data_IF_209615822904
#
_entry.id   IF_209615822904
#
_cell.length_a   1.000
_cell.length_b   1.000
_cell.length_c   1.000
_cell.angle_alpha   90.00
_cell.angle_beta   90.00
_cell.angle_gamma   90.00
#
_symmetry.space_group_name_H-M   'P 1'
#
loop_
_entity.id
_entity.type
_entity.pdbx_description
1 polymer ?
#
# COMPACT_ATOMS: atom_id res chain seq x y z
N UNK A 1 -13.32 -12.79 16.12
CA UNK A 1 -13.10 -11.17 16.09
C UNK A 1 -11.95 -10.69 17.30
N UNK A 2 -11.28 -9.71 16.90
CA UNK A 2 -10.39 -9.38 17.77
C UNK A 2 -11.70 -8.33 18.19
N UNK A 3 -11.25 -8.16 20.14
CA UNK A 3 -12.31 -7.18 20.81
C UNK A 3 -11.53 -5.54 20.21
N UNK A 4 -11.70 -4.39 19.86
CA UNK A 4 -11.56 -3.08 20.23
C UNK A 4 -10.53 -3.08 21.50
N UNK A 5 -10.82 -3.80 22.52
CA UNK A 5 -9.90 -3.76 23.87
C UNK A 5 -8.85 -4.31 23.54
N UNK A 6 -8.64 -5.13 22.62
CA UNK A 6 -7.06 -6.11 22.87
C UNK A 6 -6.15 -5.02 21.66
N UNK A 7 -7.08 -4.78 20.90
CA UNK A 7 -6.39 -3.71 19.94
C UNK A 7 -5.67 -2.41 20.38
N UNK A 8 -6.13 -1.41 21.47
CA UNK A 8 -6.18 -1.12 22.31
C UNK A 8 -5.00 -1.22 23.04
N UNK A 9 -5.23 -2.04 23.79
CA UNK A 9 -3.86 -2.89 24.65
C UNK A 9 -2.84 -3.13 23.70
N UNK A 10 -2.64 -3.97 23.12
CA UNK A 10 -1.53 -3.87 21.83
C UNK A 10 -0.86 -2.77 21.08
N UNK A 11 -1.37 -1.30 21.04
CA UNK A 11 -1.52 -0.38 20.42
C UNK A 11 -0.58 0.77 21.86
N UNK A 12 -1.34 0.19 22.52
CA UNK A 12 -0.58 1.18 24.25
C UNK A 12 0.65 0.18 24.44
N UNK A 13 0.82 -0.97 24.41
CA UNK A 13 2.32 -1.97 24.42
C UNK A 13 3.87 -1.53 23.21
N UNK A 14 2.78 -1.06 22.42
CA UNK A 14 3.97 -0.79 21.14
C UNK A 14 4.38 0.89 21.39
N UNK A 15 3.35 1.25 22.05
CA UNK A 15 3.43 3.14 22.28
C UNK A 15 4.31 2.92 23.42
N UNK A 16 4.75 1.90 24.45
CA UNK A 16 5.28 2.29 25.82
C UNK A 16 6.85 1.53 24.98
N UNK A 17 6.99 1.14 24.07
CA UNK A 17 8.43 0.21 23.86
C UNK A 17 9.59 0.86 23.64
N UNK A 18 10.45 1.14 23.89
CA UNK A 18 11.76 2.40 24.11
C UNK A 18 11.76 2.19 22.75
N UNK A 19 12.84 3.45 22.23
CA UNK A 19 13.54 3.75 21.34
C UNK A 19 14.88 4.75 20.93
N UNK A 20 15.66 4.21 22.26
CA UNK A 20 16.63 4.79 22.46
C UNK A 20 17.46 4.49 21.56
N UNK A 21 17.87 3.43 20.73
CA UNK A 21 18.69 3.05 19.93
C UNK A 21 18.42 2.42 18.93
N UNK A 22 18.89 2.07 18.29
CA UNK A 22 18.44 1.31 16.55
C UNK A 22 17.70 -0.33 17.18
N UNK A 23 18.42 -1.11 18.17
CA UNK A 23 17.86 -2.35 18.40
C UNK A 23 16.40 -2.22 19.07
N UNK A 24 16.08 -0.93 19.65
CA UNK A 24 14.98 -0.95 20.42
C UNK A 24 13.82 -0.14 19.27
N UNK A 25 14.24 0.31 17.88
CA UNK A 25 13.64 0.70 16.99
C UNK A 25 13.01 -0.07 16.07
N UNK A 26 14.31 -1.16 15.72
CA UNK A 26 13.93 -2.08 14.87
C UNK A 26 12.70 -3.24 16.00
N UNK A 27 13.25 -3.69 17.05
CA UNK A 27 12.12 -4.11 17.83
C UNK A 27 10.78 -3.53 17.63
N UNK A 28 10.72 -2.25 18.11
CA UNK A 28 9.04 -1.95 17.93
C UNK A 28 8.94 -1.92 16.60
N UNK A 29 9.30 -1.49 15.49
CA UNK A 29 8.83 -1.87 14.31
C UNK A 29 8.92 -3.32 13.58
N UNK A 30 9.50 -3.95 14.55
CA UNK A 30 9.03 -5.67 14.23
C UNK A 30 7.46 -5.99 14.69
N UNK A 31 7.23 -5.19 15.86
CA UNK A 31 6.08 -5.49 16.51
C UNK A 31 5.21 -4.76 15.77
N UNK A 32 5.31 -3.51 15.13
CA UNK A 32 4.21 -2.68 14.47
C UNK A 32 3.78 -3.83 12.90
N UNK A 33 5.11 -4.48 12.78
CA UNK A 33 4.73 -4.99 11.57
C UNK A 33 3.99 -6.77 11.69
N UNK A 34 4.87 -7.48 12.63
CA UNK A 34 3.85 -8.57 12.83
C UNK A 34 2.49 -8.78 14.17
N UNK A 35 2.29 -7.84 14.76
CA UNK A 35 1.57 -8.27 15.48
C UNK A 35 0.07 -6.98 15.13
N UNK A 36 0.38 -5.66 14.48
CA UNK A 36 -0.19 -4.70 14.55
C UNK A 36 -0.89 -4.69 13.32
N UNK A 37 -0.14 -5.16 12.49
CA UNK A 37 -0.40 -5.20 11.04
C UNK A 37 -1.52 -6.05 10.36
N UNK A 38 -1.06 -6.91 10.98
CA UNK A 38 -2.58 -8.04 10.76
C UNK A 38 -3.38 -7.90 11.52
N UNK A 39 -3.48 -7.50 12.60
CA UNK A 39 -4.98 -7.23 13.14
C UNK A 39 -5.09 -5.39 12.62
N UNK A 40 -4.63 -4.45 12.02
CA UNK A 40 -5.72 -3.64 10.90
C UNK A 40 -5.83 -3.98 10.05
N UNK A 41 -4.97 -4.90 9.19
CA UNK A 41 -5.55 -5.74 7.94
C UNK A 41 -7.37 -6.20 8.44
N UNK A 42 -6.89 -6.51 9.74
CA UNK A 42 -8.47 -7.36 9.90
C UNK A 42 -9.68 -6.55 9.75
N UNK A 43 -9.03 -5.35 10.68
CA UNK A 43 -10.16 -4.09 11.19
C UNK A 43 -10.66 -3.47 9.95
N UNK A 44 -9.54 -3.56 9.09
CA UNK A 44 -9.93 -2.80 7.76
C UNK A 44 -10.67 -3.37 6.62
N UNK A 45 -10.38 -4.71 6.77
CA UNK A 45 -11.67 -5.56 5.46
C UNK A 45 -12.71 -5.69 6.10
N UNK A 46 -13.09 -5.64 7.43
CA UNK A 46 -14.20 -5.21 7.71
C UNK A 46 -14.69 -4.33 7.71
N UNK A 47 -14.32 -3.17 7.80
CA UNK A 47 -14.60 -1.58 7.98
C UNK A 47 -14.67 -1.33 5.84
N UNK A 48 -13.82 -2.01 5.18
CA UNK A 48 -14.23 -2.13 3.75
C UNK A 48 -14.70 -3.38 2.87
N UNK A 49 -15.48 -3.58 3.74
CA UNK A 49 -16.22 -5.35 3.36
C UNK A 49 -17.46 -4.48 1.79
N UNK A 50 -17.18 -3.30 1.55
CA UNK A 50 -18.39 -3.24 0.45
C UNK A 50 -17.40 -3.05 -0.86
N UNK A 51 -16.39 -2.40 -0.42
CA UNK A 51 -15.06 -2.18 -1.49
C UNK A 51 -14.67 -3.80 -1.98
N UNK A 52 -14.25 -4.43 -1.36
CA UNK A 52 -14.39 -5.72 -1.52
C UNK A 52 -14.88 -6.92 -1.76
N UNK A 53 -16.09 -5.70 -2.68
CA UNK A 53 -16.99 -6.50 -3.80
C UNK A 53 -16.36 -6.56 -5.44
N UNK A 54 -15.76 -4.99 -5.31
CA UNK A 54 -15.21 -4.76 -6.88
C UNK A 54 -14.05 -5.61 -6.95
N UNK A 55 -13.96 -6.02 -8.17
CA UNK A 55 -12.75 -7.18 -9.14
C UNK A 55 -11.89 -6.25 -9.47
N UNK A 56 -10.46 -6.37 -9.50
CA UNK A 56 -9.79 -5.33 -10.29
C UNK A 56 -9.06 -6.12 -11.29
N UNK A 57 -8.99 -6.83 -12.15
CA UNK A 57 -8.06 -7.32 -12.92
C UNK A 57 -6.25 -6.95 -13.07
N UNK A 58 -6.10 -5.82 -13.11
CA UNK A 58 -4.77 -4.89 -12.59
C UNK A 58 -5.29 -4.40 -11.43
N UNK A 59 -4.13 -4.15 -11.01
CA UNK A 59 -3.45 -3.18 -9.85
C UNK A 59 -2.26 -2.24 -9.89
N UNK A 60 -1.96 -1.00 -9.98
CA UNK A 60 -0.74 -0.07 -10.06
C UNK A 60 -0.50 0.40 -9.13
N UNK A 61 0.84 0.58 -8.39
CA UNK A 61 0.99 1.12 -7.14
C UNK A 61 2.59 1.36 -7.13
N UNK A 62 2.17 3.29 -6.47
CA UNK A 62 3.68 3.80 -6.03
C UNK A 62 4.27 2.96 -4.68
N UNK A 63 5.26 2.61 -4.70
CA UNK A 63 5.70 2.49 -3.24
C UNK A 63 7.05 3.36 -2.79
N UNK A 64 6.74 3.79 -1.47
CA UNK A 64 7.36 4.92 -0.74
C UNK A 64 8.29 3.62 0.39
N UNK A 65 8.71 4.68 1.41
CA UNK A 65 8.98 4.13 2.66
C UNK A 65 8.20 3.11 3.42
N UNK A 66 6.71 3.19 3.19
CA UNK A 66 5.79 2.29 4.18
C UNK A 66 5.51 1.50 3.18
N UNK A 67 4.86 0.24 3.25
CA UNK A 67 4.46 -0.98 2.48
C UNK A 67 3.00 -1.49 2.82
N UNK A 68 3.08 -0.94 4.06
CA UNK A 68 1.64 -1.27 4.98
C UNK A 68 0.50 -0.71 4.54
N UNK A 69 0.27 0.62 4.01
CA UNK A 69 -1.36 1.15 3.32
C UNK A 69 -1.19 -0.11 2.04
N UNK A 70 -0.69 0.15 1.13
CA UNK A 70 -0.54 -0.29 0.13
C UNK A 70 -0.95 -2.13 0.06
N UNK A 71 -0.80 -2.90 1.61
CA UNK A 71 -0.89 -4.08 1.60
C UNK A 71 -2.33 -4.32 1.90
N UNK A 72 -3.13 -3.33 2.73
CA UNK A 72 -4.12 -3.06 2.82
C UNK A 72 -5.18 -2.62 1.71
N UNK A 73 -4.91 -2.32 0.87
CA UNK A 73 -5.83 -1.60 -0.19
C UNK A 73 -5.77 -2.91 -1.20
N UNK A 74 -4.36 -3.89 -1.38
CA UNK A 74 -4.52 -5.25 -2.14
C UNK A 74 -4.95 -6.00 -1.79
N UNK A 75 -5.60 -6.37 -0.18
CA UNK A 75 -6.05 -6.95 0.47
C UNK A 75 -7.52 -7.12 0.37
N UNK A 76 -7.72 -5.80 0.28
CA UNK A 76 -9.32 -5.55 -0.04
C UNK A 76 -9.56 -5.44 -1.52
N UNK A 77 -9.00 -4.82 -2.23
CA UNK A 77 -9.39 -4.92 -3.67
C UNK A 77 -9.25 -6.21 -4.78
N UNK A 78 -8.15 -7.26 -4.12
CA UNK A 78 -7.82 -8.40 -4.27
C UNK A 78 -7.34 -8.33 -5.89
N UNK A 79 -6.78 -7.40 -6.46
CA UNK A 79 -6.11 -7.63 -7.64
C UNK A 79 -6.00 -8.78 -8.48
N UNK A 80 -6.09 -9.43 -10.18
CA UNK A 80 -5.50 -10.40 -9.92
C UNK A 80 -3.61 -10.52 -10.52
N UNK A 81 -3.40 -9.37 -11.39
CA UNK A 81 -1.98 -8.71 -11.14
C UNK A 81 -1.83 -7.70 -10.64
N UNK A 82 -0.38 -7.10 -10.00
CA UNK A 82 -0.08 -5.91 -9.69
C UNK A 82 1.39 -5.76 -9.96
N UNK A 83 1.49 -4.36 -9.98
CA UNK A 83 2.26 -3.54 -10.56
C UNK A 83 2.62 -2.72 -9.70
N UNK A 84 3.86 -2.98 -8.90
CA UNK A 84 4.75 -2.00 -7.86
C UNK A 84 5.36 -1.27 -8.45
N UNK A 85 5.67 -0.04 -8.69
CA UNK A 85 6.56 1.00 -8.86
C UNK A 85 7.11 1.73 -7.69
N UNK A 86 8.39 1.91 -7.68
CA UNK A 86 9.62 2.73 -6.75
C UNK A 86 10.80 2.88 -7.07
N UNK A 87 11.40 3.65 -6.29
CA UNK A 87 12.79 3.59 -6.66
C UNK A 87 13.59 2.55 -5.93
N UNK A 88 14.93 2.71 -6.20
CA UNK A 88 16.15 1.32 -5.46
C UNK A 88 15.86 1.43 -4.60
N UNK A 89 16.10 2.42 -3.81
CA UNK A 89 15.76 2.35 -2.12
C UNK A 89 14.81 2.27 -1.41
N UNK A 90 13.71 1.45 -2.22
CA UNK A 90 12.43 1.55 -1.92
C UNK A 90 11.99 -0.15 -1.85
N UNK A 91 13.06 -0.88 -2.74
CA UNK A 91 12.97 -2.06 -3.16
C UNK A 91 13.28 -2.90 -1.61
N UNK A 92 13.31 -2.77 -0.96
CA UNK A 92 13.02 -3.72 0.52
C UNK A 92 12.16 -3.51 1.14
N UNK A 93 11.15 -2.60 0.90
CA UNK A 93 9.82 -2.51 1.18
C UNK A 93 8.99 -2.91 0.23
N UNK A 94 9.54 -3.46 -1.21
CA UNK A 94 8.60 -4.37 -1.71
C UNK A 94 8.69 -5.56 -1.32
N UNK A 95 9.93 -6.00 -0.91
CA UNK A 95 10.15 -7.36 -0.54
C UNK A 95 9.46 -7.82 0.64
N UNK A 96 8.92 -6.96 1.36
CA UNK A 96 8.36 -7.07 2.88
C UNK A 96 6.82 -7.03 2.59
N UNK A 97 6.59 -6.14 1.24
CA UNK A 97 5.04 -6.32 0.69
C UNK A 97 4.92 -7.28 0.21
N UNK A 98 5.32 -7.89 -0.33
CA UNK A 98 5.25 -9.47 -1.51
C UNK A 98 5.45 -10.53 -0.31
N UNK A 99 6.48 -10.68 0.65
CA UNK A 99 6.46 -11.55 2.06
C UNK A 99 4.88 -11.56 2.88
N UNK A 100 4.73 -10.27 3.19
CA UNK A 100 3.64 -10.16 3.91
C UNK A 100 2.18 -10.53 2.95
N UNK A 101 1.83 -10.32 2.05
CA UNK A 101 0.43 -10.65 1.10
C UNK A 101 0.73 -12.21 0.81
N UNK A 102 1.94 -13.27 1.09
CA UNK A 102 2.37 -14.30 0.44
C UNK A 102 1.89 -14.22 -1.15
N UNK A 103 2.05 -13.59 -1.78
CA UNK A 103 2.30 -13.59 -3.66
C UNK A 103 3.09 -13.88 -4.14
N UNK A 104 2.59 -14.90 -5.25
CA UNK A 104 3.67 -15.35 -6.48
C UNK A 104 4.24 -14.15 -7.41
N UNK A 105 5.86 -14.33 -7.54
CA UNK A 105 6.19 -13.49 -8.31
C UNK A 105 5.60 -13.22 -9.79
N UNK A 106 4.79 -14.07 -10.18
CA UNK A 106 3.73 -13.74 -11.28
C UNK A 106 2.77 -12.96 -11.17
N UNK A 107 2.13 -12.45 -10.25
CA UNK A 107 0.66 -11.99 -9.71
C UNK A 107 1.31 -10.59 -9.13
N UNK A 108 2.84 -10.06 -8.23
CA UNK A 108 3.48 -9.17 -8.11
C UNK A 108 4.14 -8.76 -8.60
N UNK A 109 4.64 -7.90 -9.70
CA UNK A 109 5.98 -7.33 -9.98
C UNK A 109 6.44 -6.16 -8.83
N UNK A 110 7.42 -5.78 -9.43
CA UNK A 110 8.25 -4.44 -9.22
C UNK A 110 9.18 -3.59 -10.60
N UNK A 111 8.67 -2.75 -10.56
CA UNK A 111 9.77 -1.52 -11.80
C UNK A 111 9.92 -0.56 -10.84
N UNK A 112 11.86 -0.35 -11.46
CA UNK A 112 11.94 0.88 -10.77
C UNK A 112 11.95 1.95 -11.59
N UNK A 113 11.71 3.05 -10.96
CA UNK A 113 11.00 4.57 -11.57
C UNK A 113 12.24 5.32 -10.96
N UNK A 114 12.68 6.27 -12.22
CA UNK A 114 13.23 7.57 -11.46
C UNK A 114 12.00 8.36 -10.22
N UNK A 115 12.74 8.97 -9.21
CA UNK A 115 11.80 9.75 -8.12
C UNK A 115 11.14 10.96 -8.44
N UNK A 116 12.18 11.49 -9.91
CA UNK A 116 11.61 13.00 -10.35
C UNK A 116 10.82 12.55 -11.47
N UNK A 117 10.87 11.79 -12.25
CA UNK A 117 10.33 11.29 -13.80
C UNK A 117 9.18 11.23 -13.65
N UNK A 118 8.09 11.54 -14.08
CA UNK A 118 6.73 11.45 -14.78
C UNK A 118 6.51 10.39 -15.97
N UNK A 119 7.33 10.57 -16.51
CA UNK A 119 7.64 9.76 -17.67
C UNK A 119 7.85 8.25 -17.64
N UNK A 120 8.91 8.13 -16.60
CA UNK A 120 8.71 6.90 -15.72
C UNK A 120 7.83 5.82 -16.07
N UNK A 121 6.86 6.82 -15.15
CA UNK A 121 5.40 5.88 -14.49
C UNK A 121 4.86 5.75 -15.51
N UNK A 122 5.08 6.93 -16.90
CA UNK A 122 3.97 6.73 -18.21
C UNK A 122 4.57 5.51 -19.10
N UNK A 123 5.77 5.47 -19.17
CA UNK A 123 6.63 4.23 -19.81
C UNK A 123 6.91 2.55 -19.34
N UNK A 124 6.36 3.01 -17.90
CA UNK A 124 6.02 1.65 -17.25
C UNK A 124 4.89 0.89 -17.49
N UNK A 125 3.66 1.54 -17.19
CA UNK A 125 2.56 1.73 -16.51
C UNK A 125 2.03 1.48 -18.19
N UNK A 126 2.20 1.69 -19.46
CA UNK A 126 2.75 1.57 -20.79
C UNK A 126 2.92 0.16 -21.75
N UNK A 127 4.41 0.05 -20.99
CA UNK A 127 4.70 -1.10 -20.96
C UNK A 127 3.93 -2.62 -20.32
N UNK A 128 3.55 -2.25 -19.32
CA UNK A 128 3.28 -3.52 -18.14
C UNK A 128 2.12 -3.75 -19.14
N UNK A 129 0.79 -2.69 -19.22
CA UNK A 129 -0.34 -2.92 -20.35
C UNK A 129 -0.33 -4.13 -21.66
N UNK A 130 0.63 -3.50 -22.45
CA UNK A 130 0.83 -4.31 -23.15
C UNK A 130 1.67 -5.23 -23.05
N UNK A 131 1.62 -5.95 -21.95
CA UNK A 131 2.38 -7.18 -22.05
C UNK A 131 0.90 -8.60 -20.99
N UNK A 132 0.01 -7.18 -20.92
CA UNK A 132 -1.17 -7.94 -19.91
C UNK A 132 -2.39 -7.77 -20.91
N UNK A 133 -2.52 -7.79 -22.06
CA UNK A 133 -3.78 -7.21 -22.57
C UNK A 133 -4.60 -8.31 -22.14
N UNK A 134 -5.06 -9.27 -21.17
CA UNK A 134 -6.37 -9.36 -20.20
C UNK A 134 -6.74 -8.67 -19.25
N UNK A 135 -5.99 -7.81 -18.95
CA UNK A 135 -6.58 -6.76 -17.70
C UNK A 135 -7.08 -6.08 -19.01
N UNK A 136 -7.96 -5.32 -18.08
CA UNK A 136 -9.35 -4.80 -18.53
C UNK A 136 -9.79 -3.58 -17.38
N UNK A 137 -9.61 -3.80 -16.45
CA UNK A 137 -10.28 -2.95 -15.36
C UNK A 137 -9.36 -3.19 -14.18
N UNK A 138 -8.75 -2.05 -14.16
CA UNK A 138 -7.59 -1.49 -13.38
C UNK A 138 -7.71 -0.54 -12.48
N UNK A 139 -7.48 -0.56 -11.12
CA UNK A 139 -7.26 0.43 -10.25
C UNK A 139 -5.93 0.88 -9.91
N UNK A 140 -5.99 2.30 -9.41
CA UNK A 140 -4.30 2.93 -9.21
C UNK A 140 -4.56 3.37 -7.99
N UNK A 141 -3.64 2.85 -7.15
CA UNK A 141 -2.88 3.21 -5.90
C UNK A 141 -1.88 4.42 -5.33
N UNK A 142 -2.21 5.47 -5.04
CA UNK A 142 -1.20 6.90 -5.23
C UNK A 142 -1.00 6.68 -3.46
N UNK A 143 -1.07 6.15 -2.07
CA UNK A 143 -0.55 6.17 -1.29
C UNK A 143 0.36 6.74 -1.00
N UNK A 144 1.45 5.69 -1.42
CA UNK A 144 2.93 5.87 -1.28
C UNK A 144 4.00 6.46 -2.43
N UNK A 145 4.95 6.58 -2.30
CA UNK A 145 5.80 6.97 -3.49
C UNK A 145 6.13 8.69 -2.96
N UNK A 146 7.38 8.67 -4.23
CA UNK A 146 7.41 10.34 -4.10
C UNK A 146 6.69 11.23 -4.37
N UNK A 147 5.74 12.83 -4.04
CA UNK A 147 5.13 13.16 -4.81
C UNK A 147 5.20 13.41 -6.46
N UNK A 148 6.29 13.25 -7.08
CA UNK A 148 6.33 13.19 -8.39
C UNK A 148 6.12 11.79 -8.94
N UNK A 149 6.04 10.50 -8.19
CA UNK A 149 5.39 9.46 -8.90
C UNK A 149 4.03 9.46 -8.37
N UNK A 150 2.89 9.86 -7.10
CA UNK A 150 2.04 10.15 -6.92
C UNK A 150 1.07 10.96 -8.29
N UNK A 151 1.85 11.99 -8.77
CA UNK A 151 1.18 12.94 -9.59
C UNK A 151 0.99 11.91 -10.96
N UNK A 152 2.25 11.59 -11.72
CA UNK A 152 2.38 10.71 -12.51
C UNK A 152 1.33 9.99 -12.58
N UNK A 153 1.08 8.80 -11.79
CA UNK A 153 0.15 7.68 -11.65
C UNK A 153 -1.00 8.37 -11.75
N UNK A 154 -1.71 9.47 -10.47
CA UNK A 154 -2.61 9.88 -11.00
C UNK A 154 -2.92 10.73 -12.20
N UNK A 155 -2.15 11.07 -12.61
CA UNK A 155 -2.16 11.61 -13.87
C UNK A 155 -2.80 10.27 -15.11
N UNK A 156 -1.45 9.61 -15.12
CA UNK A 156 -1.84 8.47 -16.49
C UNK A 156 -3.26 7.86 -15.64
N UNK A 157 -3.78 7.20 -14.80
CA UNK A 157 -5.12 6.67 -14.32
C UNK A 157 -6.34 8.06 -14.46
N UNK A 158 -5.74 8.71 -14.53
CA UNK A 158 -7.34 9.43 -14.74
C UNK A 158 -7.20 10.02 -16.50
N UNK A 159 -6.57 9.59 -17.41
CA UNK A 159 -5.93 9.56 -18.64
C UNK A 159 -6.48 8.73 -19.67
N UNK A 160 -6.45 7.13 -18.55
CA UNK A 160 -6.94 6.10 -18.76
C UNK A 160 -7.82 5.77 -18.03
N UNK A 161 -8.64 6.70 -17.55
CA UNK A 161 -10.02 6.14 -16.87
C UNK A 161 -10.24 4.85 -16.03
N UNK A 162 -9.18 4.87 -14.95
CA UNK A 162 -8.74 3.92 -14.23
C UNK A 162 -9.27 4.12 -12.22
N UNK A 163 -9.92 3.33 -11.95
CA UNK A 163 -10.24 3.68 -10.64
C UNK A 163 -8.95 4.39 -10.03
N UNK A 164 -8.83 5.25 -8.60
CA UNK A 164 -8.17 5.88 -8.30
C UNK A 164 -8.39 5.74 -6.68
N UNK A 165 -7.17 5.19 -5.72
CA UNK A 165 -7.48 5.26 -4.37
C UNK A 165 -6.17 5.76 -3.56
N UNK A 166 -7.09 5.69 -2.71
CA UNK A 166 -5.65 6.47 -1.47
C UNK A 166 -6.35 5.51 -0.24
N UNK A 167 -5.40 5.30 0.25
CA UNK A 167 -5.59 4.93 1.81
C UNK A 167 -4.95 6.39 3.28
N UNK A 168 -6.35 6.72 3.56
CA UNK A 168 -6.18 7.42 4.21
C UNK A 168 -5.47 6.74 5.59
N UNK A 169 -4.82 7.74 6.18
CA UNK A 169 -4.75 6.98 7.84
C UNK A 169 -4.57 8.55 9.11
N UNK A 170 -4.83 8.68 10.62
CA UNK A 170 -4.30 9.14 11.12
C UNK A 170 -2.32 9.33 11.54
N UNK A 171 -2.20 9.68 11.23
CA UNK A 171 -0.67 10.08 11.34
C UNK A 171 -0.15 10.27 12.77
N UNK A 172 0.94 9.37 13.12
CA UNK A 172 1.45 9.86 14.52
C UNK A 172 2.95 9.76 14.87
N UNK A 173 3.26 11.46 14.20
CA UNK A 173 4.29 11.89 14.82
C UNK A 173 5.49 11.20 15.15
N UNK A 174 5.32 11.30 16.31
CA UNK A 174 5.80 10.49 17.41
C UNK A 174 7.16 9.50 17.01
N UNK A 175 6.03 8.60 16.63
CA UNK A 175 6.30 7.04 16.34
C UNK A 175 6.77 7.04 14.50
N UNK A 176 6.34 8.17 14.01
CA UNK A 176 6.27 7.89 12.32
C UNK A 176 5.76 7.05 11.71
N UNK A 177 4.27 6.84 12.38
CA UNK A 177 3.47 5.62 12.00
C UNK A 177 2.35 5.82 11.86
N UNK A 178 1.25 5.45 10.85
CA UNK A 178 -0.33 5.66 10.93
C UNK A 178 -0.50 4.98 11.92
N UNK A 179 -1.67 5.23 12.23
CA UNK A 179 -2.56 4.82 13.87
C UNK A 179 -3.22 3.72 13.45
N UNK A 180 -2.49 2.30 13.95
CA UNK A 180 -3.07 1.45 13.37
C UNK A 180 -4.92 1.24 13.90
N UNK A 181 -5.70 0.67 12.92
CA UNK A 181 -7.13 0.85 12.32
C UNK A 181 -7.91 2.17 12.93
N UNK A 182 -6.80 3.05 12.11
CA UNK A 182 -7.22 4.53 11.76
C UNK A 182 -7.23 4.53 9.96
N UNK A 183 -6.90 3.72 9.53
CA UNK A 183 -7.06 3.67 8.31
C UNK A 183 -8.39 3.54 6.88
N UNK A 184 -8.52 4.13 6.26
CA UNK A 184 -9.59 4.11 5.20
C UNK A 184 -9.45 4.61 3.57
N UNK A 185 -10.13 3.09 3.11
CA UNK A 185 -9.75 3.14 1.46
C UNK A 185 -10.73 4.13 1.08
N UNK A 186 -10.47 5.05 0.06
CA UNK A 186 -10.51 6.56 -0.53
C UNK A 186 -10.66 5.90 -1.90
N UNK A 187 -11.75 6.52 -2.61
CA UNK A 187 -11.59 6.06 -3.84
C UNK A 187 -12.05 7.60 -4.34
N UNK A 188 -11.07 7.80 -5.10
CA UNK A 188 -11.24 9.76 -5.90
C UNK A 188 -11.89 9.94 -6.80
N UNK A 189 -12.82 10.73 -6.75
CA UNK A 189 -14.03 10.91 -7.83
C UNK A 189 -13.09 11.51 -9.09
N UNK A 190 -13.41 11.80 -10.00
CA UNK A 190 -12.56 12.29 -11.06
C UNK A 190 -14.02 13.44 -11.62
N UNK A 191 -13.72 14.41 -11.92
CA UNK A 191 -14.70 15.29 -12.23
C UNK A 191 -15.36 14.45 -13.84
#
# INVERSE_FOLDING_TARGET
MLNKEEMRSKINIWKEMPRNNQAEMTLADRYFDEVLMPISLDMFMEKERNNSKCHYDGMVLTLGTSWQPLALSISVLKPKKILVMGTEDTQKYFVQLKNFLGREDEIITWEKVDRAKVEDIYAVCTKWLKENLEITKVGADITGGTKAMVAGLAMYAAKAKWDIFYVESKYLPLYRRPEPGSEMLIKLQLP
#
